data_IF_720498058049
#
_entry.id   IF_720498058049
#
_cell.length_a   1.000
_cell.length_b   1.000
_cell.length_c   1.000
_cell.angle_alpha   90.00
_cell.angle_beta   90.00
_cell.angle_gamma   90.00
#
_symmetry.space_group_name_H-M   'P 1'
#
loop_
_entity.id
_entity.type
_entity.pdbx_description
1 polymer ?
#
# COMPACT_ATOMS: atom_id res chain seq x y z
N UNK A 1 -8.82 38.76 -40.55
CA UNK A 1 -8.36 37.41 -41.50
C UNK A 1 -9.20 36.23 -40.49
N UNK A 2 -9.89 36.52 -39.38
CA UNK A 2 -9.45 35.63 -38.27
C UNK A 2 -9.94 34.22 -38.07
N UNK A 3 -10.69 32.90 -39.48
CA UNK A 3 -11.90 32.23 -39.58
C UNK A 3 -10.48 31.10 -39.71
N UNK A 4 -9.44 31.21 -40.48
CA UNK A 4 -8.36 30.51 -40.36
C UNK A 4 -8.18 30.22 -38.73
N UNK A 5 -7.65 31.12 -37.99
CA UNK A 5 -7.07 30.45 -36.92
C UNK A 5 -8.47 29.80 -35.81
N UNK A 6 -9.86 29.84 -36.28
CA UNK A 6 -10.36 29.76 -35.36
C UNK A 6 -10.56 27.90 -36.13
N UNK A 7 -10.42 27.79 -37.69
CA UNK A 7 -10.25 26.39 -37.48
C UNK A 7 -9.23 25.74 -37.63
N UNK A 8 -8.17 26.35 -37.30
CA UNK A 8 -7.28 25.35 -36.75
C UNK A 8 -7.00 25.43 -35.24
N UNK A 9 -7.38 25.56 -34.49
CA UNK A 9 -7.35 25.67 -32.94
C UNK A 9 -8.74 24.85 -32.83
N UNK A 10 -9.91 24.81 -33.52
CA UNK A 10 -11.13 23.74 -33.62
C UNK A 10 -10.66 22.47 -34.09
N UNK A 11 -9.74 22.87 -34.85
CA UNK A 11 -8.58 20.97 -35.64
C UNK A 11 -7.94 20.89 -34.21
N UNK A 12 -6.85 21.47 -33.62
CA UNK A 12 -6.43 20.98 -32.60
C UNK A 12 -6.96 20.79 -31.64
N UNK A 13 -7.88 20.81 -31.02
CA UNK A 13 -8.73 20.29 -30.02
C UNK A 13 -9.58 19.31 -30.34
N UNK A 14 -9.83 19.00 -31.53
CA UNK A 14 -10.42 17.39 -32.07
C UNK A 14 -8.71 16.39 -32.44
N UNK A 15 -7.98 16.61 -32.63
CA UNK A 15 -6.92 15.71 -32.51
C UNK A 15 -6.09 15.37 -30.99
N UNK A 16 -6.01 15.94 -30.03
CA UNK A 16 -6.06 15.94 -28.61
C UNK A 16 -6.94 14.57 -28.08
N UNK A 17 -8.45 14.67 -28.42
CA UNK A 17 -9.14 13.74 -28.36
C UNK A 17 -8.48 12.31 -28.80
N UNK A 18 -8.10 12.39 -29.82
CA UNK A 18 -7.84 10.85 -30.37
C UNK A 18 -6.85 10.01 -29.60
N UNK A 19 -5.82 10.79 -28.92
CA UNK A 19 -4.83 10.68 -28.54
C UNK A 19 -5.33 9.84 -26.87
N UNK A 20 -6.22 9.27 -26.99
CA UNK A 20 -6.70 8.11 -25.73
C UNK A 20 -6.90 6.85 -26.08
N UNK A 21 -6.83 6.12 -25.30
CA UNK A 21 -6.36 4.88 -25.23
C UNK A 21 -5.43 3.79 -26.15
N UNK A 22 -4.80 2.67 -25.69
CA UNK A 22 -4.09 1.64 -26.17
C UNK A 22 -2.68 1.84 -26.55
N UNK A 23 -2.00 1.52 -25.15
CA UNK A 23 -0.91 0.82 -25.50
C UNK A 23 -0.79 -0.55 -24.86
N UNK A 24 -1.23 -1.50 -24.61
CA UNK A 24 -1.56 -2.36 -23.98
C UNK A 24 -1.33 -3.50 -24.99
N UNK A 25 0.51 -4.24 -24.68
CA UNK A 25 0.92 -5.48 -25.49
C UNK A 25 1.85 -6.02 -24.43
N UNK A 26 2.14 -6.99 -23.81
CA UNK A 26 3.40 -7.56 -23.51
C UNK A 26 4.72 -8.30 -24.29
N UNK A 27 5.85 -8.11 -24.18
CA UNK A 27 6.88 -9.29 -24.77
C UNK A 27 7.86 -9.99 -23.79
N UNK A 28 7.41 -11.34 -23.63
CA UNK A 28 7.95 -12.31 -23.22
C UNK A 28 8.48 -12.81 -24.80
N UNK A 29 9.85 -13.18 -24.53
CA UNK A 29 10.76 -14.29 -24.16
C UNK A 29 12.00 -13.88 -23.83
N UNK A 30 12.44 -14.29 -22.98
CA UNK A 30 14.16 -15.32 -22.74
C UNK A 30 15.50 -15.05 -23.99
N UNK A 31 16.31 -15.46 -24.03
CA UNK A 31 17.11 -16.31 -22.77
C UNK A 31 17.93 -15.42 -21.96
N UNK A 32 19.09 -15.89 -21.36
CA UNK A 32 20.28 -16.49 -21.92
C UNK A 32 21.49 -16.52 -20.91
N UNK A 33 21.56 -18.34 -20.64
CA UNK A 33 22.07 -19.51 -19.50
C UNK A 33 23.55 -18.49 -18.73
N UNK A 34 24.17 -18.77 -17.76
CA UNK A 34 25.11 -19.29 -17.69
C UNK A 34 25.07 -20.04 -16.11
N UNK A 35 25.50 -21.38 -15.47
CA UNK A 35 25.75 -22.13 -14.86
C UNK A 35 26.49 -21.46 -13.35
N UNK A 36 26.15 -22.49 -12.40
CA UNK A 36 27.46 -22.11 -11.07
C UNK A 36 26.50 -22.24 -9.81
N UNK A 37 26.08 -22.84 -8.57
CA UNK A 37 26.39 -24.27 -8.63
C UNK A 37 25.37 -24.72 -7.55
N UNK A 38 25.27 -26.49 -7.47
CA UNK A 38 24.44 -27.06 -6.91
C UNK A 38 24.94 -27.05 -5.44
N UNK A 39 24.04 -26.46 -4.49
CA UNK A 39 23.70 -27.02 -3.27
C UNK A 39 22.21 -27.53 -2.56
N UNK A 40 22.21 -28.86 -2.26
CA UNK A 40 20.82 -29.62 -2.20
C UNK A 40 20.78 -29.62 -0.46
N UNK A 41 19.91 -28.58 -0.21
CA UNK A 41 19.39 -29.47 1.14
C UNK A 41 17.93 -29.09 0.87
N UNK A 42 17.78 -30.99 1.62
CA UNK A 42 16.41 -31.39 0.79
C UNK A 42 14.98 -30.80 1.81
N UNK A 43 13.99 -30.31 1.49
CA UNK A 43 12.80 -29.71 1.86
C UNK A 43 11.99 -31.09 2.56
N UNK A 44 12.07 -30.64 3.95
CA UNK A 44 11.63 -31.69 4.71
C UNK A 44 10.27 -30.83 5.09
N UNK A 45 9.01 -30.35 4.46
CA UNK A 45 8.29 -29.66 4.02
C UNK A 45 7.11 -30.99 5.15
N UNK A 46 6.41 -30.44 5.79
CA UNK A 46 5.49 -31.25 6.39
C UNK A 46 3.87 -31.33 5.64
N UNK A 47 3.54 -32.05 4.89
CA UNK A 47 2.29 -32.19 4.36
C UNK A 47 1.53 -31.91 4.75
N UNK A 48 1.03 -30.73 5.10
CA UNK A 48 -0.83 -30.57 5.86
C UNK A 48 -1.81 -30.58 5.12
N UNK A 49 -2.20 -32.04 5.45
CA UNK A 49 -3.18 -32.61 5.15
C UNK A 49 -4.59 -31.80 5.41
N UNK A 50 -5.93 -31.78 4.49
CA UNK A 50 -6.67 -30.72 4.70
C UNK A 50 -7.69 -31.23 5.77
N UNK A 51 -7.63 -30.45 7.42
CA UNK A 51 -8.56 -30.34 8.22
C UNK A 51 -8.96 -28.60 8.63
N UNK A 52 -10.10 -28.97 9.02
CA UNK A 52 -10.85 -27.69 9.01
C UNK A 52 -10.77 -26.22 7.78
N UNK A 53 -11.67 -26.49 6.79
CA UNK A 53 -11.83 -25.03 6.17
C UNK A 53 -13.29 -24.80 6.65
N UNK A 54 -13.68 -24.92 7.93
CA UNK A 54 -15.53 -25.02 8.19
C UNK A 54 -15.17 -23.48 9.82
N UNK A 55 -13.49 -23.01 9.96
CA UNK A 55 -13.48 -22.38 10.85
C UNK A 55 -12.96 -21.35 10.79
N UNK A 56 -12.58 -21.07 9.61
CA UNK A 56 -11.56 -19.42 9.53
C UNK A 56 -12.81 -18.04 9.89
N UNK A 57 -13.99 -18.28 9.49
CA UNK A 57 -15.02 -16.89 9.10
C UNK A 57 -15.18 -15.61 10.48
N UNK A 58 -14.11 -15.90 11.38
CA UNK A 58 -14.42 -15.23 12.88
C UNK A 58 -12.92 -15.07 13.60
N UNK A 59 -12.05 -15.92 13.03
CA UNK A 59 -10.34 -15.26 13.40
C UNK A 59 -9.75 -14.24 13.12
N UNK A 60 -10.04 -13.00 14.57
CA UNK A 60 -9.48 -11.69 14.43
C UNK A 60 -8.33 -11.83 14.98
N UNK A 61 -7.34 -11.40 14.65
CA UNK A 61 -5.39 -11.16 15.13
C UNK A 61 -6.16 -10.08 16.03
N UNK A 62 -5.51 -10.52 17.65
CA UNK A 62 -5.24 -9.83 18.63
C UNK A 62 -4.71 -8.40 18.52
N UNK A 63 -3.87 -8.37 17.32
CA UNK A 63 -3.17 -7.03 17.00
C UNK A 63 -3.54 -6.05 16.65
N UNK A 64 -4.51 -6.23 15.90
CA UNK A 64 -5.85 -5.50 15.33
C UNK A 64 -6.45 -4.65 16.51
N UNK A 65 -6.95 -5.29 17.45
CA UNK A 65 -7.78 -5.17 17.98
C UNK A 65 -6.97 -3.74 19.47
N UNK A 66 -5.62 -4.76 19.61
CA UNK A 66 -4.56 -3.95 20.23
C UNK A 66 -4.00 -2.49 19.58
N UNK A 67 -4.12 -2.70 18.47
CA UNK A 67 -4.06 -1.39 17.57
C UNK A 67 -4.82 -0.64 17.58
N UNK A 68 -6.01 -0.80 17.04
CA UNK A 68 -6.69 0.36 17.40
C UNK A 68 -7.48 1.09 18.62
N UNK A 69 -7.39 -0.04 20.21
CA UNK A 69 -6.93 0.74 21.64
C UNK A 69 -6.05 1.43 21.68
N UNK A 70 -5.10 1.19 21.30
CA UNK A 70 -3.77 1.96 21.37
C UNK A 70 -3.92 2.97 20.71
N UNK A 71 -4.24 3.34 19.35
CA UNK A 71 -4.83 4.72 18.76
C UNK A 71 -5.31 5.66 19.53
N UNK A 72 -6.73 4.82 20.27
CA UNK A 72 -8.18 5.78 20.85
C UNK A 72 -7.31 5.82 22.37
N UNK A 73 -6.89 5.18 22.96
CA UNK A 73 -6.33 5.66 24.74
C UNK A 73 -5.55 5.83 24.96
N UNK A 74 -4.36 5.69 24.03
CA UNK A 74 -2.95 6.71 24.56
C UNK A 74 -2.83 7.99 23.68
N UNK A 75 -2.51 8.82 24.95
CA UNK A 75 -2.67 9.86 24.37
C UNK A 75 -1.12 10.15 23.16
N UNK A 76 -0.12 9.71 23.70
CA UNK A 76 0.54 9.53 22.08
C UNK A 76 0.32 9.45 20.89
N UNK A 77 -0.77 8.13 20.44
CA UNK A 77 -0.83 7.40 19.47
C UNK A 77 -2.03 8.84 19.12
N UNK A 78 -2.81 8.84 19.86
CA UNK A 78 -4.12 9.85 19.54
C UNK A 78 -3.48 10.99 18.62
N UNK A 79 -2.54 11.47 19.65
CA UNK A 79 -2.07 13.38 19.07
C UNK A 79 -1.28 13.14 17.91
N UNK A 80 -1.00 11.72 17.82
CA UNK A 80 -0.37 11.07 16.33
C UNK A 80 -1.28 10.65 14.85
N UNK A 81 -2.31 10.14 15.42
CA UNK A 81 -3.28 9.76 14.63
C UNK A 81 -3.97 11.68 14.10
N UNK A 82 -4.63 12.44 14.55
CA UNK A 82 -4.31 13.80 14.52
C UNK A 82 -3.40 14.37 13.20
N UNK A 83 -2.10 13.99 14.05
CA UNK A 83 -1.03 15.46 13.08
C UNK A 83 -0.99 14.52 11.56
N UNK A 84 -1.10 12.80 11.65
CA UNK A 84 -1.41 12.36 10.47
C UNK A 84 -2.66 12.20 9.26
N UNK A 85 -3.70 13.13 10.00
CA UNK A 85 -4.67 13.20 9.13
C UNK A 85 -4.39 14.90 8.85
N UNK A 86 -4.07 15.52 9.53
CA UNK A 86 -3.28 16.77 9.07
C UNK A 86 -2.52 16.84 7.93
N UNK A 87 -1.65 16.23 7.87
CA UNK A 87 -0.81 16.10 6.88
C UNK A 87 -1.95 15.44 5.78
N UNK A 88 -2.39 13.89 5.64
CA UNK A 88 -2.90 13.71 4.49
C UNK A 88 -4.11 14.40 4.31
N UNK A 89 -4.87 15.49 4.75
CA UNK A 89 -5.78 16.50 4.16
C UNK A 89 -5.03 17.41 3.85
N UNK A 90 -3.96 17.72 4.07
CA UNK A 90 -2.68 19.07 3.28
C UNK A 90 -2.35 18.36 1.94
N UNK A 91 -2.13 16.98 1.86
CA UNK A 91 -1.51 16.51 0.68
C UNK A 91 -2.58 16.34 -0.44
N UNK A 92 -3.42 15.41 -0.17
CA UNK A 92 -4.82 15.00 -1.11
C UNK A 92 -5.67 16.47 -1.36
N UNK A 93 -5.54 17.53 -1.12
CA UNK A 93 -6.01 18.79 -1.25
C UNK A 93 -4.86 19.88 -2.61
N UNK A 94 -3.94 19.27 -2.48
CA UNK A 94 -3.13 19.48 -3.52
C UNK A 94 -3.27 18.80 -5.50
N UNK A 95 -3.03 19.43 -6.30
CA UNK A 95 -2.75 18.62 -7.05
C UNK A 95 -1.39 17.88 -7.87
N UNK A 96 -0.60 19.21 -7.20
CA UNK A 96 0.91 19.02 -7.20
C UNK A 96 1.71 19.29 -5.69
N UNK A 97 2.32 18.10 -5.42
CA UNK A 97 3.00 18.64 -4.23
C UNK A 97 4.15 17.35 -4.17
N UNK A 98 4.88 17.94 -3.68
CA UNK A 98 6.49 16.63 -2.74
C UNK A 98 6.06 16.70 -1.82
N UNK A 99 5.20 16.83 -0.82
CA UNK A 99 4.96 16.66 0.12
C UNK A 99 4.50 14.97 0.59
N UNK A 100 4.67 14.58 1.69
CA UNK A 100 4.72 13.05 1.97
C UNK A 100 4.41 12.62 3.73
N UNK A 101 3.27 12.40 3.80
CA UNK A 101 3.35 11.96 5.65
C UNK A 101 4.06 11.02 6.27
N UNK A 102 5.28 10.50 5.95
CA UNK A 102 6.57 9.38 6.23
C UNK A 102 6.78 9.23 7.30
N UNK A 103 6.89 10.51 8.06
CA UNK A 103 7.51 11.25 9.12
C UNK A 103 6.13 10.84 9.86
N UNK A 104 4.80 11.52 9.73
CA UNK A 104 3.67 11.18 10.89
C UNK A 104 3.16 10.01 10.60
N UNK A 105 3.32 8.79 9.60
CA UNK A 105 3.57 7.77 10.18
C UNK A 105 4.02 6.63 10.59
N UNK A 106 5.61 7.15 10.45
CA UNK A 106 6.45 6.68 11.46
C UNK A 106 6.65 6.85 13.03
N UNK A 107 6.15 7.63 12.61
CA UNK A 107 6.15 8.67 14.49
C UNK A 107 4.80 7.96 14.89
N UNK A 108 3.87 7.50 14.60
CA UNK A 108 2.58 6.72 14.57
C UNK A 108 3.03 5.46 15.21
N UNK A 109 3.65 4.76 13.71
CA UNK A 109 3.70 3.42 14.03
C UNK A 109 4.37 3.11 15.20
N UNK A 110 5.33 3.94 15.29
CA UNK A 110 6.70 3.55 16.55
C UNK A 110 5.51 3.72 17.57
N UNK A 111 4.73 4.71 18.26
CA UNK A 111 4.54 4.76 18.94
C UNK A 111 3.09 3.86 19.71
N UNK A 112 2.27 3.38 18.18
CA UNK A 112 1.43 2.25 18.71
C UNK A 112 2.17 1.22 18.82
N UNK A 113 3.59 0.35 18.47
CA UNK A 113 4.16 -0.48 18.67
C UNK A 113 4.53 -0.37 20.37
N UNK A 114 5.12 0.50 20.36
CA UNK A 114 5.65 0.68 21.93
C UNK A 114 4.02 0.58 22.87
N UNK A 115 2.68 0.93 22.43
CA UNK A 115 2.05 0.62 23.07
C UNK A 115 1.31 -1.21 22.78
N UNK A 116 1.34 -1.32 21.97
CA UNK A 116 0.86 -3.01 21.55
C UNK A 116 1.83 -3.86 22.11
N UNK A 117 3.42 -3.82 21.94
CA UNK A 117 4.14 -4.54 22.50
C UNK A 117 4.18 -5.03 24.17
N UNK A 118 3.28 -4.48 24.86
CA UNK A 118 3.12 -4.68 26.32
C UNK A 118 1.67 -5.59 26.77
N UNK A 119 0.92 -6.16 25.63
CA UNK A 119 0.00 -6.92 25.92
C UNK A 119 -0.15 -8.11 24.74
N UNK A 120 0.27 -7.81 23.54
CA UNK A 120 0.64 -8.99 22.38
C UNK A 120 0.90 -9.81 22.22
N UNK A 121 2.03 -9.99 23.12
CA UNK A 121 2.88 -11.56 24.12
C UNK A 121 1.87 -12.21 25.01
N UNK A 122 0.76 -11.55 25.35
CA UNK A 122 0.06 -11.74 26.16
C UNK A 122 -1.36 -12.75 25.61
N UNK A 123 -1.69 -12.79 24.40
CA UNK A 123 -2.34 -13.18 23.36
C UNK A 123 -2.09 -14.41 22.33
N UNK A 124 -0.84 -14.25 22.20
CA UNK A 124 -0.42 -15.35 21.25
C UNK A 124 -0.25 -16.55 21.73
N UNK A 125 -0.09 -17.82 21.46
CA UNK A 125 0.27 -19.09 22.51
C UNK A 125 1.71 -19.60 21.70
#
# INVERSE_FOLDING_TARGET
>A
MNNYLSNFLSKLSKKVTINAQQEDEANEENEANNKEDEANEEEDQPKIENVQQEAEEDLVDPIDILREKCKETNKKCKNLVEKLESCTKRVTSRTNTTETCVEEMADLVHAVDMCVSKDLFKKLK
#
